data_IF_140032427761
#
_entry.id   IF_140032427761
#
_cell.length_a   1.000
_cell.length_b   1.000
_cell.length_c   1.000
_cell.angle_alpha   90.00
_cell.angle_beta   90.00
_cell.angle_gamma   90.00
#
_symmetry.space_group_name_H-M   'P 1'
#
loop_
_entity.id
_entity.type
_entity.pdbx_description
1 polymer ?
#
# COMPACT_ATOMS: atom_id res chain seq x y z
N UNK A 1 15.74 29.91 -12.81
CA UNK A 1 14.52 30.43 -12.28
C UNK A 1 14.20 29.64 -13.74
N UNK A 2 14.02 27.70 -13.52
CA UNK A 2 13.22 27.57 -12.44
C UNK A 2 13.53 26.15 -11.93
N UNK A 3 14.21 25.73 -10.92
CA UNK A 3 14.04 24.48 -10.25
C UNK A 3 13.10 23.65 -10.19
N UNK A 4 12.69 23.13 -11.05
CA UNK A 4 11.60 21.64 -10.72
C UNK A 4 11.69 21.27 -9.75
N UNK A 5 11.02 21.72 -9.12
CA UNK A 5 10.94 20.73 -7.91
C UNK A 5 10.25 19.67 -8.59
N UNK A 6 10.77 18.14 -8.87
CA UNK A 6 10.17 17.12 -8.73
C UNK A 6 9.49 16.57 -7.32
N UNK A 7 8.02 17.54 -7.10
CA UNK A 7 7.43 16.78 -5.94
C UNK A 7 6.83 15.65 -6.64
N UNK A 8 7.53 14.47 -6.21
CA UNK A 8 6.80 13.32 -6.50
C UNK A 8 5.56 13.05 -5.93
N UNK A 9 4.81 14.00 -6.30
CA UNK A 9 3.00 13.95 -5.50
C UNK A 9 2.61 12.70 -5.57
N UNK A 10 2.71 12.32 -4.60
CA UNK A 10 2.32 10.29 -3.82
C UNK A 10 1.35 9.88 -4.70
N UNK A 11 0.99 10.00 -6.04
CA UNK A 11 0.03 8.80 -6.49
C UNK A 11 -0.83 8.33 -5.78
N UNK A 12 -2.48 8.82 -5.68
CA UNK A 12 -3.49 7.84 -4.77
C UNK A 12 -3.75 6.81 -6.08
N UNK A 13 -3.84 5.62 -5.67
CA UNK A 13 -4.27 4.27 -6.72
C UNK A 13 -5.34 3.71 -5.38
N UNK A 14 -6.58 3.30 -6.18
CA UNK A 14 -7.48 2.24 -5.96
C UNK A 14 -7.02 1.08 -5.10
N UNK A 15 -7.46 0.96 -4.04
CA UNK A 15 -7.04 -0.38 -3.08
C UNK A 15 -7.18 -1.81 -3.70
N UNK A 16 -8.36 -1.63 -4.58
CA UNK A 16 -8.72 -2.66 -5.41
C UNK A 16 -7.84 -3.16 -6.02
N UNK A 17 -7.16 -2.31 -7.21
CA UNK A 17 -5.56 -2.38 -7.94
C UNK A 17 -4.08 -2.35 -7.40
N UNK A 18 -4.32 -1.94 -5.95
CA UNK A 18 -3.04 -1.93 -5.14
C UNK A 18 -3.40 -3.97 -4.55
N UNK A 19 -4.27 -4.43 -4.40
CA UNK A 19 -4.56 -5.29 -4.06
C UNK A 19 -4.53 -6.56 -5.26
N UNK A 20 -4.91 -5.99 -6.69
CA UNK A 20 -5.29 -7.54 -7.39
C UNK A 20 -3.24 -7.06 -8.02
N UNK A 21 -2.24 -5.93 -7.80
CA UNK A 21 -1.01 -6.25 -8.57
C UNK A 21 -0.13 -6.11 -6.68
N UNK A 22 -0.63 -6.60 -5.65
CA UNK A 22 -0.01 -6.73 -4.45
C UNK A 22 1.32 -7.65 -4.28
N UNK A 23 0.94 -8.88 -5.09
CA UNK A 23 2.13 -9.66 -5.34
C UNK A 23 3.54 -8.84 -6.14
N UNK A 24 3.16 -8.30 -7.27
CA UNK A 24 3.76 -7.25 -7.80
C UNK A 24 4.39 -6.31 -7.07
N UNK A 25 3.80 -5.83 -6.30
CA UNK A 25 4.15 -4.53 -5.48
C UNK A 25 5.25 -4.65 -4.25
N UNK A 26 5.19 -6.19 -3.48
CA UNK A 26 4.93 -6.29 -2.21
C UNK A 26 6.04 -7.51 -2.25
N UNK A 27 5.81 -8.59 -3.47
CA UNK A 27 5.95 -9.89 -3.04
C UNK A 27 5.07 -10.86 -2.13
N UNK A 28 3.91 -10.54 -1.96
CA UNK A 28 3.15 -10.86 -0.91
C UNK A 28 2.11 -11.49 -1.65
N UNK A 29 1.19 -12.56 -1.47
CA UNK A 29 -0.29 -13.00 -2.24
C UNK A 29 -1.14 -11.87 -1.54
N UNK A 30 -2.16 -11.68 -2.37
CA UNK A 30 -3.20 -11.02 -2.09
C UNK A 30 -4.11 -11.18 -0.90
N UNK A 31 -3.84 -12.39 -0.17
CA UNK A 31 -4.80 -12.59 1.05
C UNK A 31 -4.24 -11.65 2.57
N UNK A 32 -3.07 -11.60 2.10
CA UNK A 32 -2.27 -11.27 3.07
C UNK A 32 -2.51 -9.35 2.80
N UNK A 33 -2.76 -8.40 1.76
CA UNK A 33 -3.24 -7.80 1.45
C UNK A 33 -4.59 -7.11 1.58
N UNK A 34 -5.55 -8.18 1.49
CA UNK A 34 -7.17 -8.06 2.22
C UNK A 34 -6.97 -8.41 3.60
N UNK A 35 -5.80 -8.61 4.46
CA UNK A 35 -6.10 -9.19 5.91
C UNK A 35 -5.60 -7.69 6.62
N UNK A 36 -4.35 -6.79 5.97
CA UNK A 36 -3.74 -5.96 6.25
C UNK A 36 -4.55 -4.95 6.27
N UNK A 37 -5.51 -4.79 5.10
CA UNK A 37 -6.54 -3.84 4.97
C UNK A 37 -7.63 -4.49 5.35
N UNK A 38 -8.06 -5.24 6.05
CA UNK A 38 -9.41 -5.66 6.46
C UNK A 38 -10.02 -4.24 7.28
N UNK A 39 -9.81 -3.46 8.08
CA UNK A 39 -10.41 -2.81 8.50
C UNK A 39 -10.03 -1.31 8.10
N UNK A 40 -9.73 -0.91 6.75
CA UNK A 40 -8.82 0.09 6.29
C UNK A 40 -9.88 1.32 5.95
N UNK A 41 -10.95 1.00 5.29
CA UNK A 41 -11.82 2.03 5.71
C UNK A 41 -11.67 2.96 4.75
N UNK A 42 -10.62 3.11 3.52
CA UNK A 42 -9.87 3.41 2.52
C UNK A 42 -10.28 3.14 1.37
N UNK A 43 -11.23 3.83 0.38
CA UNK A 43 -11.10 3.12 -1.09
C UNK A 43 -10.32 3.68 -2.07
N UNK A 44 -8.94 4.88 -1.58
CA UNK A 44 -7.71 4.54 -2.28
C UNK A 44 -6.20 4.99 -1.48
N UNK A 45 -5.37 4.97 -1.93
CA UNK A 45 -4.07 5.29 -0.80
C UNK A 45 -3.08 5.38 -1.45
N UNK A 46 -1.65 5.20 -1.50
CA UNK A 46 -0.20 5.91 -1.52
C UNK A 46 0.31 4.34 -2.17
N UNK A 47 0.93 3.64 -2.94
CA UNK A 47 2.23 2.68 -2.91
C UNK A 47 2.75 3.07 -1.43
N UNK A 48 3.09 3.68 -0.94
CA UNK A 48 4.12 3.52 0.25
C UNK A 48 3.13 3.08 1.52
N UNK A 49 1.97 4.19 1.76
CA UNK A 49 1.09 3.63 2.76
C UNK A 49 0.56 1.93 2.65
N UNK A 50 0.41 1.62 1.54
CA UNK A 50 -0.53 0.02 1.17
C UNK A 50 1.02 -0.86 2.00
N UNK A 51 2.19 -0.79 1.53
CA UNK A 51 3.34 -1.23 2.01
C UNK A 51 3.52 -1.53 3.48
N UNK A 52 3.61 -0.13 3.79
CA UNK A 52 3.30 0.23 5.18
C UNK A 52 2.40 -0.57 6.19
N UNK A 53 1.36 -0.80 5.41
CA UNK A 53 0.28 -1.56 6.16
C UNK A 53 0.25 -2.88 6.24
N UNK A 54 0.65 -3.65 4.81
CA UNK A 54 1.15 -4.88 4.49
C UNK A 54 2.20 -5.19 5.72
N UNK A 55 3.83 -4.62 5.51
CA UNK A 55 4.89 -4.48 6.33
C UNK A 55 4.12 -4.70 7.87
N UNK A 56 3.32 -3.82 8.14
CA UNK A 56 2.75 -3.51 9.78
C UNK A 56 2.09 -5.02 9.93
N UNK A 57 1.14 -5.05 8.95
CA UNK A 57 0.50 -6.57 9.72
C UNK A 57 1.11 -7.72 9.48
N UNK A 58 2.25 -8.27 9.06
CA UNK A 58 3.16 -9.16 8.88
C UNK A 58 3.94 -8.93 10.04
N UNK A 59 4.38 -7.89 10.70
CA UNK A 59 5.28 -7.55 11.77
C UNK A 59 4.85 -7.48 12.77
N UNK A 60 3.23 -7.91 12.98
CA UNK A 60 2.84 -7.57 14.75
C UNK A 60 3.08 -9.55 14.56
N UNK A 61 3.61 -9.67 15.83
CA UNK A 61 3.43 -10.65 16.32
C UNK A 61 2.37 -10.82 17.11
N UNK A 62 1.63 -11.75 17.13
CA UNK A 62 0.91 -11.90 18.19
C UNK A 62 1.83 -13.17 19.36
N UNK A 63 1.56 -11.89 20.52
CA UNK A 63 2.31 -12.59 21.72
C UNK A 63 0.78 -13.58 22.66
#
# INVERSE_FOLDING_TARGET
>A
MDEETNVIQEELYPVHDLIENCEALTGYRKEVAVGALFDCGKEEMTKKEFKGRIKNFLERKVN
#
